data_IF_040124112586
#
_entry.id   IF_040124112586
#
_cell.length_a   1.000
_cell.length_b   1.000
_cell.length_c   1.000
_cell.angle_alpha   90.00
_cell.angle_beta   90.00
_cell.angle_gamma   90.00
#
_symmetry.space_group_name_H-M   'P 1'
#
loop_
_entity.id
_entity.type
_entity.pdbx_description
1 polymer ?
#
# COMPACT_ATOMS: atom_id res chain seq x y z
N UNK A 1 17.67 -16.70 -0.30
CA UNK A 1 18.06 -15.94 0.61
C UNK A 1 17.80 -16.69 1.83
N UNK A 2 19.02 -16.28 2.53
CA UNK A 2 19.27 -16.84 3.76
C UNK A 2 18.54 -17.04 4.43
N UNK A 3 17.84 -18.14 5.65
CA UNK A 3 16.81 -18.32 6.02
C UNK A 3 16.74 -16.93 7.12
N UNK A 4 17.75 -16.33 7.96
CA UNK A 4 17.54 -15.54 8.77
C UNK A 4 16.98 -14.36 7.72
N UNK A 5 17.51 -13.99 6.68
CA UNK A 5 16.75 -12.38 6.04
C UNK A 5 15.20 -13.11 5.94
N UNK A 6 14.46 -14.01 5.54
CA UNK A 6 13.19 -14.25 5.48
C UNK A 6 12.03 -14.45 7.03
N UNK A 7 13.14 -14.70 7.96
CA UNK A 7 12.37 -14.92 8.97
C UNK A 7 12.76 -13.51 9.68
N UNK A 8 13.56 -12.45 9.41
CA UNK A 8 13.68 -11.30 10.46
C UNK A 8 12.49 -10.31 9.47
N UNK A 9 12.56 -10.23 8.21
CA UNK A 9 11.76 -9.98 7.16
C UNK A 9 10.40 -9.80 7.23
N UNK A 10 10.15 -11.26 7.65
CA UNK A 10 8.38 -11.72 7.75
C UNK A 10 7.87 -11.80 9.26
N UNK A 11 8.91 -11.75 9.95
CA UNK A 11 8.82 -10.98 11.71
C UNK A 11 8.59 -9.67 11.79
N UNK A 12 9.79 -8.81 11.05
CA UNK A 12 9.14 -7.41 11.43
C UNK A 12 7.64 -6.89 10.51
N UNK A 13 7.39 -7.71 9.22
CA UNK A 13 5.83 -7.47 9.05
C UNK A 13 4.85 -7.98 9.98
N UNK A 14 5.11 -8.93 10.68
CA UNK A 14 4.45 -9.40 11.75
C UNK A 14 3.90 -8.89 12.60
N UNK A 15 5.14 -8.10 13.22
CA UNK A 15 5.36 -7.18 14.71
C UNK A 15 4.78 -5.88 14.27
N UNK A 16 4.72 -5.33 13.13
CA UNK A 16 4.10 -4.04 11.84
C UNK A 16 2.39 -4.56 12.29
N UNK A 17 2.01 -5.96 11.81
CA UNK A 17 0.54 -6.27 11.94
C UNK A 17 -0.20 -6.35 12.98
N UNK A 18 0.93 -6.48 13.88
CA UNK A 18 0.12 -7.07 15.28
C UNK A 18 0.21 -5.28 15.64
N UNK A 19 0.97 -4.07 15.54
CA UNK A 19 0.69 -3.01 15.98
C UNK A 19 -0.34 -1.99 15.32
N UNK A 20 -0.22 -2.23 14.07
CA UNK A 20 -1.69 -1.78 13.68
C UNK A 20 -3.07 -2.68 13.55
N UNK A 21 -3.08 -3.62 13.91
CA UNK A 21 -4.35 -4.13 14.73
C UNK A 21 -4.48 -3.63 15.86
N UNK A 22 -3.51 -3.64 17.22
CA UNK A 22 -3.73 -2.85 18.23
C UNK A 22 -4.24 -1.76 18.20
N UNK A 23 -3.90 -1.30 17.08
CA UNK A 23 -4.19 0.72 16.81
C UNK A 23 -5.53 0.55 16.35
N UNK A 24 -5.65 -0.18 15.58
CA UNK A 24 -6.98 -0.33 14.54
C UNK A 24 -7.75 -0.68 15.61
N UNK A 25 -7.89 -1.50 16.80
CA UNK A 25 -8.91 -1.96 17.69
C UNK A 25 -9.38 -1.27 19.19
N UNK A 26 -8.10 -0.21 19.22
CA UNK A 26 -7.90 0.34 20.57
C UNK A 26 -7.87 2.30 20.34
N UNK A 27 -8.44 2.89 18.95
CA UNK A 27 -8.93 3.81 18.52
C UNK A 27 -10.16 3.90 18.30
N UNK A 28 -10.95 5.50 18.77
CA UNK A 28 -12.12 5.63 18.70
C UNK A 28 -12.89 7.09 17.77
N UNK A 29 -13.64 6.73 17.31
CA UNK A 29 -14.69 6.45 17.18
C UNK A 29 -14.92 4.94 16.29
N UNK A 30 -15.40 3.85 16.42
CA UNK A 30 -15.53 2.85 16.51
C UNK A 30 -16.05 2.31 15.24
N UNK A 31 -16.45 3.17 14.51
CA UNK A 31 -17.61 2.89 13.51
C UNK A 31 -16.62 3.62 11.83
N UNK A 32 -15.20 4.28 12.56
CA UNK A 32 -14.52 4.85 11.17
C UNK A 32 -13.22 4.03 11.56
N UNK A 33 -13.11 3.11 12.10
CA UNK A 33 -11.87 1.86 12.32
C UNK A 33 -12.55 0.57 11.56
N UNK A 34 -13.67 0.48 11.38
CA UNK A 34 -14.18 -1.11 10.79
C UNK A 34 -13.76 -1.21 10.03
N UNK A 35 -13.07 -0.66 8.93
CA UNK A 35 -12.13 -0.78 7.83
C UNK A 35 -11.43 -1.35 7.95
N UNK A 36 -10.02 -0.52 8.56
CA UNK A 36 -9.20 -0.81 9.20
C UNK A 36 -9.08 -2.49 10.07
N UNK A 37 -10.22 -2.71 10.63
CA UNK A 37 -10.03 -3.50 11.57
C UNK A 37 -9.93 -4.71 11.04
N UNK A 38 -11.02 -5.05 9.47
CA UNK A 38 -11.27 -6.32 8.78
C UNK A 38 -9.62 -6.36 8.28
N UNK A 39 -9.05 -5.22 7.54
CA UNK A 39 -7.67 -5.76 6.77
C UNK A 39 -6.94 -5.59 7.47
N UNK A 40 -6.57 -5.16 8.88
CA UNK A 40 -5.18 -5.12 10.13
C UNK A 40 -5.84 -6.87 10.14
N UNK A 41 -6.64 -7.43 10.35
CA UNK A 41 -7.28 -8.37 10.96
C UNK A 41 -6.42 -10.10 9.99
N UNK A 42 -7.45 -9.53 9.00
CA UNK A 42 -6.51 -10.21 7.87
C UNK A 42 -4.99 -10.12 7.54
N UNK A 43 -4.93 -9.02 8.08
CA UNK A 43 -3.55 -8.73 7.64
C UNK A 43 -2.09 -9.44 8.43
N UNK A 44 -2.50 -9.73 9.64
CA UNK A 44 -1.75 -10.15 11.22
C UNK A 44 -1.69 -11.34 10.84
N UNK A 45 -2.89 -12.37 10.50
CA UNK A 45 -3.27 -13.36 10.17
C UNK A 45 -2.10 -14.06 9.35
N UNK A 46 -2.20 -13.59 8.41
CA UNK A 46 -1.75 -13.84 6.91
C UNK A 46 -0.51 -13.93 7.56
N UNK A 47 0.35 -12.26 7.99
CA UNK A 47 2.01 -12.28 8.19
C UNK A 47 2.08 -13.01 9.33
N UNK A 48 1.09 -13.53 10.55
CA UNK A 48 1.73 -14.67 11.08
C UNK A 48 1.64 -16.02 10.72
N UNK A 49 0.84 -16.61 9.83
CA UNK A 49 1.32 -17.60 9.35
C UNK A 49 2.95 -17.87 8.51
N UNK A 50 2.82 -16.49 7.53
CA UNK A 50 3.76 -16.72 6.57
C UNK A 50 5.66 -16.55 7.50
N UNK A 51 5.05 -15.90 8.71
CA UNK A 51 5.99 -15.78 9.66
C UNK A 51 6.80 -17.23 10.19
N UNK A 52 5.36 -18.15 10.79
CA UNK A 52 5.51 -19.32 11.39
C UNK A 52 6.13 -20.20 9.77
N UNK A 53 5.83 -20.28 9.27
CA UNK A 53 6.33 -21.13 8.39
C UNK A 53 7.93 -20.84 7.67
N UNK A 54 8.06 -19.71 7.99
CA UNK A 54 9.05 -19.03 8.17
C UNK A 54 10.55 -19.76 8.69
N UNK A 55 9.96 -19.39 10.25
CA UNK A 55 10.46 -20.03 11.38
C UNK A 55 10.61 -21.77 11.11
N UNK A 56 9.50 -22.32 10.68
CA UNK A 56 9.89 -23.63 10.97
C UNK A 56 10.11 -24.31 9.46
N UNK A 57 10.93 -23.45 9.21
CA UNK A 57 11.71 -23.91 7.41
C UNK A 57 10.51 -24.65 6.34
N UNK A 58 9.45 -24.49 6.20
CA UNK A 58 8.49 -24.55 5.76
C UNK A 58 8.31 -23.58 3.96
N UNK A 59 9.14 -22.89 3.96
CA UNK A 59 8.74 -21.78 2.88
C UNK A 59 10.34 -21.89 2.33
N UNK A 60 10.03 -22.02 0.72
CA UNK A 60 11.15 -22.83 -0.09
C UNK A 60 11.08 -20.82 -0.40
N UNK A 61 12.66 -20.69 -0.42
CA UNK A 61 13.58 -18.99 -0.25
C UNK A 61 14.37 -19.06 -1.77
N UNK A 62 13.97 -18.38 -2.48
CA UNK A 62 13.83 -17.92 -3.78
C UNK A 62 15.41 -16.80 -3.36
N UNK A 63 16.33 -15.92 -4.61
CA UNK A 63 17.24 -15.45 -4.41
C UNK A 63 17.41 -14.49 -3.91
N UNK A 64 16.48 -14.07 -3.05
CA UNK A 64 16.60 -12.75 -2.29
C UNK A 64 16.35 -10.95 -2.57
N UNK A 65 16.36 -9.87 -1.88
CA UNK A 65 16.37 -9.00 -2.59
C UNK A 65 17.83 -8.37 -2.94
N UNK A 66 18.47 -8.28 -3.64
CA UNK A 66 19.57 -7.32 -4.47
C UNK A 66 19.49 -6.62 -4.32
N UNK A 67 21.15 -5.42 -4.24
CA UNK A 67 21.13 -4.27 -3.87
C UNK A 67 19.92 -3.42 -5.14
N UNK A 68 20.39 -4.08 -6.02
CA UNK A 68 19.61 -3.12 -7.14
C UNK A 68 18.32 -3.75 -7.22
N UNK A 69 17.95 -4.18 -6.90
CA UNK A 69 16.12 -4.05 -6.15
C UNK A 69 15.66 -3.47 -5.06
N UNK A 70 16.36 -3.35 -4.31
CA UNK A 70 16.08 -2.49 -3.26
C UNK A 70 16.24 -1.41 -3.59
N UNK A 71 16.91 -0.69 -4.46
CA UNK A 71 17.34 0.99 -5.04
C UNK A 71 15.85 1.30 -5.86
N UNK A 72 16.01 0.01 -6.98
CA UNK A 72 14.65 0.32 -7.75
C UNK A 72 13.26 0.16 -6.87
N UNK A 73 12.84 -0.05 -5.64
CA UNK A 73 12.01 0.32 -4.56
C UNK A 73 12.10 1.60 -4.31
N UNK A 74 13.24 2.07 -4.02
CA UNK A 74 12.96 3.77 -3.46
C UNK A 74 12.49 4.32 -3.96
N UNK A 75 12.15 5.07 -5.35
CA UNK A 75 11.48 6.06 -6.13
C UNK A 75 9.78 5.92 -5.82
N UNK A 76 9.47 4.49 -5.19
CA UNK A 76 8.29 4.38 -5.18
C UNK A 76 8.23 4.46 -3.61
N UNK A 77 8.90 3.82 -2.56
CA UNK A 77 8.38 4.59 -1.35
C UNK A 77 8.90 5.91 -0.66
N UNK A 78 9.76 6.96 -1.67
CA UNK A 78 9.72 8.08 -1.90
C UNK A 78 8.34 8.77 -1.79
N UNK A 79 7.39 8.54 -3.16
CA UNK A 79 6.04 8.82 -3.63
C UNK A 79 5.37 8.46 -2.36
N UNK A 80 4.83 7.08 -1.84
CA UNK A 80 4.06 6.74 -0.76
C UNK A 80 4.58 7.69 0.43
N UNK A 81 5.90 8.01 0.91
CA UNK A 81 6.06 8.85 2.23
C UNK A 81 5.50 9.96 2.38
N UNK A 82 5.49 10.76 1.32
CA UNK A 82 4.85 12.01 0.80
C UNK A 82 3.37 12.17 0.29
N UNK A 83 3.21 10.26 0.00
CA UNK A 83 1.54 10.43 0.19
C UNK A 83 0.85 10.61 1.22
N UNK A 84 1.82 9.54 2.42
CA UNK A 84 0.92 9.09 3.68
C UNK A 84 1.22 9.87 4.58
N UNK A 85 2.01 10.85 4.30
CA UNK A 85 2.42 12.59 5.66
C UNK A 85 2.40 13.81 5.15
N UNK A 86 2.19 13.96 3.91
CA UNK A 86 1.58 15.23 3.64
C UNK A 86 0.80 15.51 2.35
N UNK A 87 0.94 15.07 1.03
CA UNK A 87 -0.29 14.55 0.21
C UNK A 87 -1.63 14.64 0.59
N UNK A 88 -2.01 13.42 1.17
CA UNK A 88 -3.44 12.78 1.56
C UNK A 88 -3.88 14.46 2.50
N UNK A 89 -3.16 14.71 3.33
CA UNK A 89 -4.12 15.44 4.31
C UNK A 89 -3.81 16.91 3.66
N UNK A 90 -2.54 17.56 2.55
CA UNK A 90 -3.24 18.59 2.20
C UNK A 90 -4.17 18.43 0.85
N UNK A 91 -3.97 17.34 -0.01
CA UNK A 91 -4.95 17.41 -0.99
C UNK A 91 -6.11 16.77 -1.31
N UNK A 92 -6.18 15.76 -0.53
CA UNK A 92 -7.74 15.16 -0.18
C UNK A 92 -7.38 13.89 -0.73
N UNK A 93 -7.79 12.52 0.43
CA UNK A 93 -7.76 11.62 -0.58
C UNK A 93 -7.69 10.84 -1.74
N UNK A 94 -8.76 11.31 -2.46
CA UNK A 94 -9.06 10.94 -4.13
C UNK A 94 -8.23 11.77 -4.76
N UNK A 95 -8.00 13.13 -4.74
CA UNK A 95 -6.78 13.58 -5.38
C UNK A 95 -5.46 13.65 -5.05
N UNK A 96 -5.14 13.54 -3.90
CA UNK A 96 -3.56 12.47 -3.60
C UNK A 96 -3.13 11.33 -4.10
N UNK A 97 -4.68 10.26 -4.11
CA UNK A 97 -4.43 8.63 -4.44
C UNK A 97 -4.15 9.15 -6.22
N UNK A 98 -5.01 9.83 -6.81
CA UNK A 98 -5.23 9.94 -8.07
C UNK A 98 -3.42 10.47 -8.65
N UNK A 99 -2.92 11.08 -8.32
CA UNK A 99 -1.41 11.55 -8.13
C UNK A 99 -0.22 10.68 -7.79
N UNK A 100 -0.24 10.02 -6.85
CA UNK A 100 0.44 9.33 -6.57
C UNK A 100 0.08 7.88 -7.43
N UNK A 101 -0.77 7.67 -7.26
CA UNK A 101 -0.93 6.36 -8.57
C UNK A 101 -0.74 6.21 -9.44
N UNK A 102 -1.07 7.88 -10.44
CA UNK A 102 -0.49 8.46 -11.72
C UNK A 102 1.59 8.17 -11.62
N UNK A 103 1.98 8.85 -10.62
CA UNK A 103 3.29 8.92 -10.64
C UNK A 103 3.65 7.61 -10.48
N UNK A 104 3.33 6.74 -9.61
CA UNK A 104 3.72 5.41 -9.52
C UNK A 104 4.21 4.53 -10.67
N UNK A 105 2.46 4.73 -11.34
CA UNK A 105 2.57 3.81 -12.67
C UNK A 105 3.18 4.60 -13.78
N UNK A 106 3.56 5.60 -13.83
CA UNK A 106 4.64 6.82 -14.78
C UNK A 106 6.14 5.86 -14.43
N UNK A 107 6.53 5.56 -12.89
CA UNK A 107 7.76 5.29 -12.68
C UNK A 107 7.85 4.04 -13.01
N UNK A 108 7.04 3.09 -12.72
CA UNK A 108 7.19 1.54 -12.96
C UNK A 108 6.78 1.05 -14.20
N UNK A 109 6.10 1.31 -15.33
CA UNK A 109 5.33 1.40 -16.39
C UNK A 109 6.66 1.98 -17.41
N UNK A 110 7.16 0.11 -18.06
CA UNK A 110 8.32 -0.12 -18.65
C UNK A 110 8.62 1.22 -20.36
N UNK A 111 6.63 1.32 -20.51
CA UNK A 111 6.41 2.15 -21.65
C UNK A 111 7.30 3.64 -22.01
N UNK A 112 7.46 3.60 -22.91
CA UNK A 112 8.49 5.29 -23.35
C UNK A 112 7.65 6.35 -22.88
N UNK A 113 7.91 7.27 -22.13
CA UNK A 113 7.83 8.93 -21.66
C UNK A 113 7.71 9.76 -22.76
N UNK A 114 8.13 9.73 -23.64
CA UNK A 114 8.01 10.55 -25.23
C UNK A 114 7.23 10.29 -26.14
N UNK A 115 5.83 9.42 -25.57
CA UNK A 115 5.03 8.88 -26.60
C UNK A 115 3.82 9.22 -25.53
N UNK A 116 3.07 10.66 -26.35
CA UNK A 116 1.74 10.69 -26.14
C UNK A 116 0.25 9.74 -25.72
N UNK A 117 0.35 9.07 -26.51
CA UNK A 117 -0.57 7.71 -26.17
C UNK A 117 -0.33 6.97 -24.90
N UNK A 118 1.08 6.87 -24.46
CA UNK A 118 2.00 6.07 -23.08
C UNK A 118 0.76 7.02 -22.10
N UNK A 119 0.73 8.24 -22.03
CA UNK A 119 0.34 9.07 -20.92
C UNK A 119 -0.66 9.03 -21.46
N UNK A 120 -1.96 9.19 -22.27
CA UNK A 120 -3.26 9.03 -22.30
C UNK A 120 -3.39 7.48 -21.48
N UNK A 121 -2.86 6.58 -21.87
CA UNK A 121 -3.32 5.11 -21.31
C UNK A 121 -2.81 5.10 -19.77
N UNK A 122 -2.04 5.65 -19.13
CA UNK A 122 -1.65 5.90 -17.98
C UNK A 122 -3.07 6.69 -16.90
N UNK A 123 -3.67 7.76 -17.58
CA UNK A 123 -4.06 8.68 -17.32
C UNK A 123 -5.74 8.10 -17.53
N UNK A 124 -5.65 7.27 -18.03
CA UNK A 124 -7.02 6.10 -17.94
C UNK A 124 -7.14 5.37 -17.39
N UNK A 125 -6.11 4.55 -17.02
CA UNK A 125 -5.56 3.64 -15.84
C UNK A 125 -5.81 4.63 -14.36
N UNK A 126 -5.18 5.25 -14.57
CA UNK A 126 -5.54 6.13 -13.30
C UNK A 126 -6.78 6.50 -12.73
N UNK A 127 -7.48 7.18 -14.00
CA UNK A 127 -8.82 7.41 -13.70
C UNK A 127 -9.85 6.16 -13.43
N UNK A 128 -9.74 4.76 -14.10
CA UNK A 128 -10.17 3.92 -13.65
C UNK A 128 -10.23 2.79 -12.29
N UNK A 129 -8.51 3.11 -11.96
CA UNK A 129 -8.43 2.82 -10.91
C UNK A 129 -9.12 3.83 -9.58
N UNK A 130 -9.49 5.35 -9.44
CA UNK A 130 -9.79 5.87 -8.70
C UNK A 130 -11.11 5.86 -8.42
N UNK A 131 -11.87 5.34 -9.96
CA UNK A 131 -13.20 4.85 -9.96
C UNK A 131 -14.08 4.19 -9.29
N UNK A 132 -12.71 2.75 -9.15
CA UNK A 132 -12.72 1.42 -8.47
C UNK A 132 -12.74 2.17 -7.15
N UNK A 133 -11.64 2.50 -6.94
CA UNK A 133 -11.72 2.77 -5.46
C UNK A 133 -12.74 3.87 -4.86
N UNK A 134 -13.38 4.87 -5.43
CA UNK A 134 -14.55 5.74 -4.78
C UNK A 134 -15.50 4.44 -4.75
N UNK A 135 -16.16 3.64 -5.91
CA UNK A 135 -16.93 2.95 -5.55
C UNK A 135 -16.96 2.17 -4.31
N UNK A 136 -15.54 1.55 -4.07
CA UNK A 136 -15.48 0.68 -2.78
C UNK A 136 -15.80 1.55 -1.37
N UNK A 137 -14.68 2.82 -1.28
CA UNK A 137 -14.58 3.46 -0.17
C UNK A 137 -15.87 4.32 0.20
N UNK A 138 -15.97 4.96 -0.97
CA UNK A 138 -17.21 5.94 -0.33
C UNK A 138 -18.64 5.40 -0.41
N UNK A 139 -18.46 4.57 -1.98
CA UNK A 139 -19.86 3.78 -2.10
C UNK A 139 -20.68 2.55 -1.32
N UNK A 140 -19.41 1.39 -1.22
CA UNK A 140 -20.08 0.50 -0.25
C UNK A 140 -19.36 0.61 0.89
N UNK A 141 -18.23 0.97 1.71
CA UNK A 141 -17.96 0.75 2.13
C UNK A 141 -17.86 2.16 3.76
N UNK A 142 -18.44 3.22 3.28
CA UNK A 142 -18.76 4.66 3.61
C UNK A 142 -17.51 4.86 4.76
N UNK A 143 -16.50 4.92 3.96
CA UNK A 143 -15.19 5.58 4.48
C UNK A 143 -15.08 6.63 4.59
N UNK A 144 -14.40 6.72 6.54
CA UNK A 144 -14.09 8.60 6.47
C UNK A 144 -12.32 8.75 5.65
N UNK A 145 -12.85 9.58 4.49
CA UNK A 145 -11.55 9.63 4.38
C UNK A 145 -11.03 11.67 4.48
N UNK A 146 -9.97 11.81 4.41
CA UNK A 146 -9.44 13.60 4.37
C UNK A 146 -10.34 13.95 3.44
N UNK A 147 -10.77 15.15 3.37
CA UNK A 147 -11.47 16.04 2.93
C UNK A 147 -10.90 16.39 1.99
N UNK A 148 -11.56 16.28 0.57
CA UNK A 148 -10.44 17.55 -0.95
C UNK A 148 -10.67 18.63 -0.58
N UNK A 149 -9.11 18.98 -0.82
CA UNK A 149 -9.57 20.62 -1.24
C UNK A 149 -10.64 21.32 -1.55
N UNK A 150 -11.01 20.98 -2.63
CA UNK A 150 -12.52 21.41 -3.46
C UNK A 150 -13.55 20.52 -3.22
N UNK A 151 -13.74 19.91 -2.54
CA UNK A 151 -14.97 19.43 -2.08
C UNK A 151 -15.10 18.69 -0.61
#
# INVERSE_FOLDING_TARGET
>A
MNRSQHILGSGLVFAVGIWVTWVSYTQSPAEAFLFPRLIASVFVVLAGWTFGKAVLGLSKVGSGISRTMFISMVPGLAVMTVYVFWAAKALGFYTATAIAFFILLSLYDPAPHSEGKTWVKRAVITAVFVAVMYGLFAKLLSVYTPREILF
#
